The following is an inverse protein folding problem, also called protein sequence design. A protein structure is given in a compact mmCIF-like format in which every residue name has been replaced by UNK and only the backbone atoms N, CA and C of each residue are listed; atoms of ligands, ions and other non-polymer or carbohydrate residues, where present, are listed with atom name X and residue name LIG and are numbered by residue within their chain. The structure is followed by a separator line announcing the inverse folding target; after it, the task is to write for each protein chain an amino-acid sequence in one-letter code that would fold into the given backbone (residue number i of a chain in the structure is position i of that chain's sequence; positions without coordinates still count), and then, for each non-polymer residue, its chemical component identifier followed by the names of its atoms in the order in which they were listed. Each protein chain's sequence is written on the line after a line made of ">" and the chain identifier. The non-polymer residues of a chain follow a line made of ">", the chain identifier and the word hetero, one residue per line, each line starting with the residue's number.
data_IF_581344720033
#
_entry.id   IF_581344720033
#
_cell.length_a   1.000
_cell.length_b   1.000
_cell.length_c   1.000
_cell.angle_alpha   90.00
_cell.angle_beta   90.00
_cell.angle_gamma   90.00
#
_symmetry.space_group_name_H-M   'P 1'
#
loop_
_entity.id
_entity.type
_entity.pdbx_description
1 polymer ?
#
# COMPACT_ATOMS: atom_id res chain seq x y z
N UNK A 1 -32.62 -35.70 -16.14
CA UNK A 1 -31.12 -35.29 -17.45
C UNK A 1 -31.42 -33.39 -17.38
N UNK A 2 -32.32 -33.40 -17.22
CA UNK A 2 -32.25 -31.15 -17.31
C UNK A 2 -32.22 -30.74 -15.96
N UNK A 3 -32.42 -31.12 -14.45
CA UNK A 3 -32.40 -30.92 -13.56
C UNK A 3 -30.60 -30.79 -13.14
N UNK A 4 -29.90 -31.97 -13.63
CA UNK A 4 -28.33 -31.85 -13.52
C UNK A 4 -27.89 -30.89 -14.36
N UNK A 5 -28.18 -30.65 -15.04
CA UNK A 5 -27.71 -29.62 -16.34
C UNK A 5 -27.93 -27.77 -15.54
N UNK A 6 -29.44 -27.36 -15.00
CA UNK A 6 -29.54 -26.60 -14.51
C UNK A 6 -29.20 -26.50 -12.66
N UNK A 7 -28.38 -27.44 -12.27
CA UNK A 7 -27.68 -27.38 -11.27
C UNK A 7 -25.91 -26.90 -11.78
N UNK A 8 -25.61 -27.80 -12.31
CA UNK A 8 -24.72 -26.93 -12.55
C UNK A 8 -23.77 -25.86 -13.18
N UNK A 9 -24.75 -25.52 -14.28
CA UNK A 9 -24.95 -23.80 -14.28
C UNK A 9 -25.02 -23.21 -13.30
N UNK A 10 -25.98 -23.44 -11.79
CA UNK A 10 -26.11 -22.33 -10.67
C UNK A 10 -25.22 -22.45 -10.10
N UNK A 11 -24.23 -23.68 -10.05
CA UNK A 11 -23.29 -23.91 -9.36
C UNK A 11 -22.06 -23.42 -9.77
N UNK A 12 -21.56 -23.29 -11.35
CA UNK A 12 -20.83 -22.45 -11.87
C UNK A 12 -20.87 -21.03 -12.04
N UNK A 13 -21.57 -20.34 -11.95
CA UNK A 13 -22.33 -19.06 -11.92
C UNK A 13 -21.96 -18.54 -10.73
N UNK A 14 -22.17 -19.33 -9.39
CA UNK A 14 -22.04 -19.05 -8.61
C UNK A 14 -20.92 -18.70 -7.83
N UNK A 15 -20.07 -19.54 -8.39
CA UNK A 15 -18.49 -20.09 -8.24
C UNK A 15 -17.95 -18.76 -8.63
N UNK A 16 -18.31 -18.83 -10.38
CA UNK A 16 -17.60 -17.58 -11.07
C UNK A 16 -18.17 -16.26 -10.46
N UNK A 17 -18.65 -15.66 -9.72
CA UNK A 17 -19.31 -14.70 -8.77
C UNK A 17 -18.55 -14.60 -7.66
N UNK A 18 -18.54 -15.44 -6.61
CA UNK A 18 -17.57 -15.32 -5.96
C UNK A 18 -16.35 -15.35 -5.74
N UNK A 19 -15.81 -15.99 -6.46
CA UNK A 19 -14.19 -15.92 -7.17
C UNK A 19 -13.87 -14.31 -8.23
N UNK A 20 -14.61 -13.79 -8.25
CA UNK A 20 -14.68 -11.92 -9.48
C UNK A 20 -15.04 -10.93 -7.97
N UNK A 21 -15.79 -11.10 -6.87
CA UNK A 21 -16.26 -10.96 -6.00
C UNK A 21 -14.81 -10.94 -4.82
N UNK A 22 -14.38 -11.69 -4.57
CA UNK A 22 -13.13 -12.17 -3.97
C UNK A 22 -12.15 -11.21 -4.30
N UNK A 23 -11.57 -11.35 -5.44
CA UNK A 23 -10.48 -11.07 -6.20
C UNK A 23 -10.97 -8.90 -6.24
N UNK A 24 -12.10 -8.77 -6.74
CA UNK A 24 -12.39 -7.41 -6.58
C UNK A 24 -12.00 -6.66 -5.23
N UNK A 25 -12.76 -7.46 -4.01
CA UNK A 25 -12.39 -6.84 -2.51
C UNK A 25 -10.68 -7.06 -2.02
N UNK A 26 -9.81 -8.32 -2.68
CA UNK A 26 -8.23 -8.32 -2.41
C UNK A 26 -7.75 -7.13 -3.21
N UNK A 27 -8.15 -6.94 -4.13
CA UNK A 27 -7.74 -6.11 -5.15
C UNK A 27 -8.07 -4.38 -4.80
N UNK A 28 -9.29 -3.98 -4.43
CA UNK A 28 -9.89 -2.69 -3.71
C UNK A 28 -9.29 -2.47 -2.50
N UNK A 29 -9.96 -3.47 -1.49
CA UNK A 29 -9.85 -3.19 -0.27
C UNK A 29 -8.70 -3.48 0.82
N UNK A 30 -7.49 -4.57 -0.03
CA UNK A 30 -6.36 -4.45 0.78
C UNK A 30 -5.28 -3.89 0.22
N UNK A 31 -4.85 -3.26 -0.90
CA UNK A 31 -3.95 -2.42 -1.38
C UNK A 31 -3.93 -1.44 -0.57
N UNK A 32 -5.22 -0.23 -0.39
CA UNK A 32 -5.28 0.87 0.01
C UNK A 32 -5.06 0.87 1.44
N UNK A 33 -4.93 0.13 2.33
CA UNK A 33 -4.53 0.19 3.49
C UNK A 33 -3.33 0.44 4.28
N UNK A 34 -2.05 -0.07 3.18
CA UNK A 34 -0.67 0.42 3.75
C UNK A 34 0.26 1.86 2.91
N UNK A 35 -0.76 2.16 1.80
CA UNK A 35 0.40 3.29 1.00
C UNK A 35 -0.33 4.76 1.49
N UNK A 36 -1.35 4.19 1.80
CA UNK A 36 -2.70 6.40 2.12
C UNK A 36 -1.77 6.85 3.48
N UNK A 37 -1.09 6.12 4.28
CA UNK A 37 -0.30 7.14 5.82
C UNK A 37 1.35 7.28 5.29
N UNK A 38 1.40 6.78 4.45
CA UNK A 38 3.42 6.68 3.82
C UNK A 38 3.33 8.22 4.13
N UNK A 39 4.54 8.94 4.73
CA UNK A 39 4.92 9.98 5.32
C UNK A 39 6.65 10.18 4.22
N UNK A 40 6.77 9.49 4.26
CA UNK A 40 7.93 9.62 2.99
C UNK A 40 7.54 8.68 1.59
N UNK A 41 7.38 9.52 0.55
CA UNK A 41 7.21 9.21 -0.56
C UNK A 41 8.24 8.86 -1.69
N UNK A 42 9.39 9.30 -1.51
CA UNK A 42 10.39 9.53 -2.50
C UNK A 42 12.16 9.22 -1.52
N UNK A 43 12.40 9.79 -0.56
CA UNK A 43 13.22 9.84 -0.14
C UNK A 43 14.12 8.67 0.26
N UNK A 44 15.32 8.34 0.09
CA UNK A 44 16.15 7.05 0.31
C UNK A 44 15.43 5.87 0.63
N UNK A 45 14.84 5.34 -0.81
CA UNK A 45 13.70 4.28 -0.41
C UNK A 45 14.04 2.77 -0.04
N UNK A 46 15.82 2.91 -0.46
CA UNK A 46 16.76 1.68 -0.74
C UNK A 46 16.94 1.43 1.00
N UNK A 47 16.86 2.25 2.12
CA UNK A 47 17.17 2.05 3.24
C UNK A 47 16.31 1.71 3.87
N UNK A 48 16.23 0.67 4.51
CA UNK A 48 14.91 0.27 5.39
C UNK A 48 14.43 1.27 6.42
N UNK A 49 15.04 2.41 7.03
CA UNK A 49 15.08 3.14 8.23
C UNK A 49 16.21 4.19 7.91
N UNK A 50 15.72 5.28 7.36
CA UNK A 50 16.26 6.72 7.13
C UNK A 50 16.34 7.33 8.25
N UNK A 51 17.40 7.54 8.89
CA UNK A 51 18.33 8.36 10.11
C UNK A 51 18.76 9.85 9.51
N UNK A 52 18.85 10.42 9.84
CA UNK A 52 19.85 11.46 10.08
C UNK A 52 20.50 12.04 11.25
N UNK A 53 21.66 12.17 12.06
CA UNK A 53 22.62 12.48 12.75
C UNK A 53 23.40 13.46 12.74
N UNK A 54 23.42 14.57 13.47
CA UNK A 54 24.27 15.70 12.97
C UNK A 54 24.88 15.80 14.47
N UNK A 55 26.20 16.26 14.50
CA UNK A 55 27.05 16.39 15.92
C UNK A 55 26.94 18.15 16.11
N UNK A 56 26.53 18.23 17.02
CA UNK A 56 26.02 19.99 17.67
C UNK A 56 27.87 20.76 17.12
N UNK A 57 28.52 20.37 17.17
CA UNK A 57 30.01 20.69 16.95
C UNK A 57 30.02 21.80 15.14
N UNK A 58 29.21 20.80 14.56
CA UNK A 58 29.28 20.86 13.11
C UNK A 58 27.75 21.93 12.95
N UNK A 59 27.35 22.54 13.93
CA UNK A 59 25.79 23.30 13.65
C UNK A 59 26.35 25.01 13.82
N UNK A 60 26.02 25.40 12.41
CA UNK A 60 26.73 26.72 12.68
C UNK A 60 25.73 27.32 13.33
N UNK A 61 25.52 28.96 13.22
CA UNK A 61 24.80 29.54 14.14
C UNK A 61 23.06 29.18 14.18
N UNK A 62 22.59 28.65 13.04
CA UNK A 62 21.34 27.81 12.81
C UNK A 62 21.01 27.09 12.03
N UNK A 63 20.75 25.61 12.28
CA UNK A 63 20.21 24.97 11.31
C UNK A 63 18.80 24.49 11.35
N UNK A 64 18.11 24.33 10.05
CA UNK A 64 16.66 24.10 10.12
C UNK A 64 16.91 22.30 9.26
N UNK A 65 16.03 21.53 9.82
CA UNK A 65 16.10 20.09 9.27
C UNK A 65 14.45 20.08 8.66
N UNK A 66 14.18 19.11 7.86
CA UNK A 66 13.12 18.61 7.12
C UNK A 66 12.42 17.36 7.90
N UNK A 67 11.12 17.90 8.35
CA UNK A 67 10.26 16.94 9.23
C UNK A 67 9.18 16.23 8.48
N UNK A 68 8.93 16.76 7.44
CA UNK A 68 7.94 16.17 6.34
C UNK A 68 8.21 15.27 5.40
N UNK A 69 9.15 15.24 5.28
CA UNK A 69 9.88 14.14 4.37
C UNK A 69 9.44 14.69 2.62
N UNK A 70 9.33 16.52 2.16
CA UNK A 70 8.67 16.59 1.32
C UNK A 70 10.18 17.63 0.49
N UNK A 71 11.37 17.74 1.29
CA UNK A 71 12.17 18.70 1.32
C UNK A 71 13.06 18.00 0.16
N UNK A 72 13.61 18.97 -0.80
CA UNK A 72 14.35 18.31 -1.76
C UNK A 72 16.07 18.71 -1.15
N UNK A 73 16.03 19.71 -0.13
CA UNK A 73 17.50 19.81 0.35
C UNK A 73 17.89 18.67 0.92
#
# INVERSE_FOLDING_TARGET
>A
SFILVEWIAAVSLAAGAAAVGYLAYKKFLSKDKCCKAMVNPHIQKDNPKVVHAFDMEDLGDKAVYCRCWRSKK
#
